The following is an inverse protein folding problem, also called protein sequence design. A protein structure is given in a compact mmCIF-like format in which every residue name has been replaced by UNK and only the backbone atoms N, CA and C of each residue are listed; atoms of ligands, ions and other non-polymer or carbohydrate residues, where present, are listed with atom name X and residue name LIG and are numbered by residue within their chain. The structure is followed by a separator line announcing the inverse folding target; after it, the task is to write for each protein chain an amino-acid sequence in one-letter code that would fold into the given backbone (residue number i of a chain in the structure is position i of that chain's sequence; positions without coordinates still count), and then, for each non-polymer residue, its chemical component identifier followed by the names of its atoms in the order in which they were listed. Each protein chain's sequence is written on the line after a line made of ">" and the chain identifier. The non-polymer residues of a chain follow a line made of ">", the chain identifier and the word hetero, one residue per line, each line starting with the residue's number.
data_IF_264654346982
#
_entry.id   IF_264654346982
#
_cell.length_a   1.000
_cell.length_b   1.000
_cell.length_c   1.000
_cell.angle_alpha   90.00
_cell.angle_beta   90.00
_cell.angle_gamma   90.00
#
_symmetry.space_group_name_H-M   'P 1'
#
loop_
_entity.id
_entity.type
_entity.pdbx_description
1 polymer ?
#
# COMPACT_ATOMS: atom_id res chain seq x y z
N UNK A 1 52.60 2.63 -19.41
CA UNK A 1 52.46 4.02 -19.06
C UNK A 1 50.98 3.70 -17.91
N UNK A 2 51.21 4.16 -16.71
CA UNK A 2 51.04 3.76 -15.57
C UNK A 2 49.55 5.26 -14.91
N UNK A 3 47.97 4.81 -15.01
CA UNK A 3 47.45 6.27 -14.82
C UNK A 3 47.11 6.55 -13.32
N UNK A 4 48.30 6.62 -12.67
CA UNK A 4 48.35 6.63 -10.96
C UNK A 4 47.04 8.07 -10.74
N UNK A 5 46.20 6.93 -9.88
CA UNK A 5 44.91 7.45 -9.17
C UNK A 5 45.25 8.65 -8.27
N UNK A 6 43.97 9.83 -8.70
CA UNK A 6 44.44 10.78 -7.65
C UNK A 6 44.38 10.52 -6.23
N UNK A 7 44.93 11.03 -5.49
CA UNK A 7 45.04 11.40 -3.98
C UNK A 7 43.55 11.05 -3.37
N UNK A 8 43.22 10.44 -2.60
CA UNK A 8 42.09 10.10 -1.57
C UNK A 8 41.65 11.59 -1.30
N UNK A 9 42.14 12.43 -0.97
CA UNK A 9 41.89 13.87 -0.74
C UNK A 9 41.39 14.61 -2.01
N UNK A 10 42.20 14.53 -2.79
CA UNK A 10 41.45 15.37 -4.05
C UNK A 10 40.31 14.63 -4.61
N UNK A 11 40.09 13.43 -4.87
CA UNK A 11 38.80 12.43 -5.50
C UNK A 11 38.02 12.79 -4.28
N UNK A 12 38.05 13.49 -2.87
CA UNK A 12 36.94 13.80 -1.63
C UNK A 12 36.55 15.00 -2.24
N UNK A 13 37.63 15.99 -2.59
CA UNK A 13 37.15 17.03 -2.93
C UNK A 13 36.17 17.58 -4.33
N UNK A 14 36.79 16.80 -5.05
CA UNK A 14 35.86 16.20 -6.41
C UNK A 14 34.08 16.13 -6.12
N UNK A 15 34.63 14.83 -5.12
CA UNK A 15 32.82 14.67 -5.16
C UNK A 15 31.93 15.09 -3.89
N UNK A 16 32.14 16.13 -3.24
CA UNK A 16 31.84 17.37 -2.06
C UNK A 16 31.15 18.10 -3.38
N UNK A 17 32.16 18.68 -4.12
CA UNK A 17 31.75 19.90 -5.53
C UNK A 17 30.35 19.06 -6.09
N UNK A 18 31.05 17.98 -6.73
CA UNK A 18 29.47 17.34 -7.48
C UNK A 18 28.60 17.21 -6.88
N UNK A 19 28.64 16.84 -5.46
CA UNK A 19 27.56 16.63 -4.41
C UNK A 19 26.83 18.25 -4.43
N UNK A 20 27.45 19.10 -4.24
CA UNK A 20 26.96 20.75 -4.22
C UNK A 20 26.44 20.76 -5.27
N UNK A 21 26.58 20.86 -6.70
CA UNK A 21 26.17 21.03 -7.69
C UNK A 21 25.09 20.23 -8.53
N UNK A 22 24.86 18.96 -7.76
CA UNK A 22 23.88 18.21 -7.45
C UNK A 22 22.67 18.62 -7.00
N UNK A 23 23.42 19.45 -5.44
CA UNK A 23 21.78 19.50 -4.82
C UNK A 23 21.41 20.78 -5.19
N UNK A 24 22.66 21.68 -5.90
CA UNK A 24 22.01 22.72 -6.42
C UNK A 24 20.75 22.85 -7.63
N UNK A 25 21.00 21.81 -8.74
CA UNK A 25 20.68 21.61 -9.59
C UNK A 25 19.01 21.05 -9.83
N UNK A 26 19.15 20.14 -8.33
CA UNK A 26 17.99 19.70 -7.44
C UNK A 26 17.12 20.84 -7.19
N UNK A 27 17.46 21.26 -6.55
CA UNK A 27 17.06 22.79 -5.39
C UNK A 27 16.30 23.77 -6.92
N UNK A 28 17.11 24.38 -8.42
CA UNK A 28 16.53 24.31 -9.41
C UNK A 28 15.52 23.93 -10.16
N UNK A 29 15.39 22.55 -10.40
CA UNK A 29 14.51 21.46 -10.65
C UNK A 29 13.01 22.07 -9.77
N UNK A 30 13.13 21.85 -8.55
CA UNK A 30 12.36 21.97 -7.78
C UNK A 30 11.54 23.19 -7.95
N UNK A 31 12.24 24.61 -8.22
CA UNK A 31 11.55 25.84 -8.24
C UNK A 31 10.99 25.92 -9.46
N UNK A 32 11.63 25.41 -10.87
CA UNK A 32 10.95 25.58 -11.76
C UNK A 32 9.57 24.72 -12.10
N UNK A 33 9.34 23.32 -10.72
CA UNK A 33 8.34 22.52 -11.16
C UNK A 33 7.29 23.39 -10.49
N UNK A 34 7.28 24.15 -9.44
CA UNK A 34 6.73 25.07 -8.52
C UNK A 34 6.62 26.03 -9.40
N UNK A 35 6.61 26.34 -10.09
CA UNK A 35 6.50 27.26 -11.00
C UNK A 35 5.37 26.97 -11.91
N UNK A 36 5.59 26.14 -12.69
CA UNK A 36 4.90 25.69 -13.68
C UNK A 36 3.23 25.27 -12.85
N UNK A 37 3.61 24.69 -11.87
CA UNK A 37 2.44 24.04 -10.99
C UNK A 37 1.40 25.36 -10.63
N UNK A 38 2.08 26.46 -10.40
CA UNK A 38 1.81 27.74 -9.86
C UNK A 38 0.35 28.50 -11.49
N UNK A 39 1.57 27.99 -12.43
CA UNK A 39 1.13 29.10 -13.35
C UNK A 39 -0.19 28.10 -14.33
N UNK A 40 -0.33 26.60 -14.11
CA UNK A 40 -1.01 25.75 -14.34
C UNK A 40 -2.30 25.84 -13.73
N UNK A 41 -2.05 26.80 -12.72
CA UNK A 41 -3.60 27.25 -11.97
C UNK A 41 -4.29 25.75 -11.15
N UNK A 42 -3.20 24.41 -10.96
CA UNK A 42 -3.58 23.50 -10.21
C UNK A 42 -3.98 23.83 -8.95
N UNK A 43 -4.64 24.59 -8.31
CA UNK A 43 -5.29 24.53 -6.75
C UNK A 43 -5.74 22.91 -6.73
N UNK A 44 -5.00 21.97 -6.47
CA UNK A 44 -5.24 21.05 -6.08
C UNK A 44 -6.46 21.10 -4.33
N UNK A 45 -7.49 21.74 -4.88
CA UNK A 45 -8.47 21.52 -3.61
C UNK A 45 -8.88 19.87 -3.33
N UNK A 46 -8.22 19.51 -2.97
CA UNK A 46 -8.51 18.02 -2.56
C UNK A 46 -10.07 17.72 -2.04
N UNK A 47 -10.74 17.39 -2.91
CA UNK A 47 -12.24 17.46 -2.44
C UNK A 47 -12.34 17.04 -1.11
N UNK A 48 -12.97 18.21 -0.09
CA UNK A 48 -13.31 17.51 0.93
C UNK A 48 -14.47 16.58 1.16
N UNK A 49 -14.40 15.45 0.92
CA UNK A 49 -15.72 14.39 1.37
C UNK A 49 -16.24 15.30 2.22
N UNK A 50 -17.48 16.05 0.91
CA UNK A 50 -19.19 16.32 1.78
C UNK A 50 -19.69 15.49 2.33
N UNK A 51 -19.54 13.83 2.18
CA UNK A 51 -20.60 13.34 2.40
C UNK A 51 -20.20 12.94 4.33
N UNK A 52 -21.11 12.61 5.14
CA UNK A 52 -21.33 12.61 6.20
C UNK A 52 -20.54 10.89 6.85
N UNK A 53 -19.99 10.72 7.73
CA UNK A 53 -19.49 9.44 8.32
C UNK A 53 -20.48 8.60 8.38
N UNK A 54 -20.00 7.37 7.71
CA UNK A 54 -21.17 6.51 7.68
C UNK A 54 -21.67 6.10 8.96
N UNK A 55 -23.11 5.92 9.74
CA UNK A 55 -23.63 5.83 10.69
C UNK A 55 -23.89 4.81 10.79
N UNK A 56 -24.73 3.62 9.76
CA UNK A 56 -25.66 2.70 10.20
C UNK A 56 -24.54 1.49 9.61
N UNK A 57 -24.98 -0.10 9.98
CA UNK A 57 -24.20 -0.81 9.42
C UNK A 57 -24.07 -0.92 8.12
N UNK A 58 -25.20 -0.74 7.58
CA UNK A 58 -25.06 -0.90 6.40
C UNK A 58 -24.61 0.08 5.53
N UNK A 59 -24.28 1.47 5.52
CA UNK A 59 -23.77 2.77 5.18
C UNK A 59 -21.95 1.88 5.61
N UNK A 60 -21.58 1.79 6.61
CA UNK A 60 -20.30 1.02 6.89
C UNK A 60 -19.95 -0.16 5.97
N UNK A 61 -20.44 -0.83 5.58
CA UNK A 61 -20.52 -2.00 4.45
C UNK A 61 -20.75 -1.24 3.01
N UNK A 62 -21.37 -0.67 2.85
CA UNK A 62 -21.09 0.20 1.63
C UNK A 62 -19.83 1.02 1.18
N UNK A 63 -19.71 1.71 2.40
CA UNK A 63 -18.02 2.07 2.42
C UNK A 63 -17.35 1.20 2.49
N UNK A 64 -16.76 0.18 3.12
CA UNK A 64 -15.88 -1.11 3.03
C UNK A 64 -15.99 -1.40 1.52
N UNK A 65 -17.01 -1.53 0.91
CA UNK A 65 -16.95 -1.81 -0.91
C UNK A 65 -16.49 -1.51 -1.52
N UNK A 66 -16.87 0.03 -1.27
CA UNK A 66 -16.70 1.23 -2.32
C UNK A 66 -15.07 1.40 -1.56
N UNK A 67 -14.44 1.21 -0.83
CA UNK A 67 -13.07 1.50 -0.52
C UNK A 67 -11.87 0.31 -1.24
N UNK A 68 -12.66 -0.67 -0.64
CA UNK A 68 -11.67 -2.15 -0.62
C UNK A 68 -12.07 -3.40 -1.62
N UNK A 69 -13.27 -2.32 -2.51
CA UNK A 69 -13.93 -3.73 -3.54
C UNK A 69 -13.24 -3.66 -4.71
N UNK A 70 -12.06 -3.43 -4.62
CA UNK A 70 -10.85 -4.12 -5.96
C UNK A 70 -11.75 -4.72 -6.82
N UNK A 71 -11.57 -5.89 -6.50
CA UNK A 71 -12.01 -7.46 -7.10
C UNK A 71 -12.41 -8.12 -6.08
N UNK A 72 -14.09 -7.97 -6.63
CA UNK A 72 -14.94 -8.46 -5.75
C UNK A 72 -15.21 -10.24 -6.33
N UNK A 73 -14.50 -10.39 -7.14
CA UNK A 73 -15.06 -11.75 -7.79
C UNK A 73 -14.04 -13.42 -6.77
N UNK A 74 -13.49 -12.87 -5.99
CA UNK A 74 -13.05 -13.45 -5.16
C UNK A 74 -12.32 -12.64 -3.63
N UNK A 75 -11.81 -13.49 -2.66
CA UNK A 75 -11.82 -13.23 -1.00
C UNK A 75 -10.79 -13.70 -0.79
N UNK A 76 -9.29 -13.34 -0.21
CA UNK A 76 -9.13 -14.28 0.82
C UNK A 76 -9.45 -14.09 2.02
N UNK A 77 -9.51 -15.33 2.53
CA UNK A 77 -10.05 -15.32 4.27
C UNK A 77 -9.31 -16.03 4.91
N UNK A 78 -8.90 -15.41 6.63
CA UNK A 78 -8.10 -16.00 7.49
C UNK A 78 -8.47 -17.31 8.07
N UNK A 79 -7.27 -17.78 8.00
CA UNK A 79 -7.38 -19.38 8.71
C UNK A 79 -6.34 -19.19 10.30
N UNK A 80 -6.33 -20.41 11.40
CA UNK A 80 -6.03 -20.88 11.80
C UNK A 80 -5.66 -21.75 12.33
N UNK A 81 -4.39 -22.61 12.50
CA UNK A 81 -4.25 -24.12 12.77
C UNK A 81 -3.59 -23.70 14.47
N UNK A 82 -4.91 -23.87 15.62
CA UNK A 82 -4.48 -23.73 16.93
C UNK A 82 -3.80 -24.82 17.15
N UNK A 83 -3.46 -26.01 16.53
CA UNK A 83 -2.79 -27.07 16.86
C UNK A 83 -1.01 -26.84 16.71
N UNK A 84 -0.91 -25.79 15.26
CA UNK A 84 0.38 -26.07 15.40
C UNK A 84 0.65 -24.27 15.38
N UNK A 85 -0.05 -23.14 15.91
CA UNK A 85 0.13 -21.71 15.87
C UNK A 85 0.20 -21.57 14.57
N UNK A 86 0.14 -22.20 13.62
CA UNK A 86 -0.02 -21.68 12.08
C UNK A 86 -1.29 -20.70 11.85
N UNK A 87 -0.88 -19.45 10.82
CA UNK A 87 -1.89 -18.78 10.49
C UNK A 87 -1.78 -18.25 9.33
N UNK A 88 -2.63 -17.78 8.59
CA UNK A 88 -2.69 -17.24 6.91
C UNK A 88 -3.66 -16.89 6.40
N UNK A 89 -3.97 -16.67 5.19
CA UNK A 89 -4.66 -16.26 4.15
C UNK A 89 -5.04 -17.00 3.18
N UNK A 90 -6.69 -17.81 2.18
CA UNK A 90 -6.31 -18.62 1.65
C UNK A 90 -7.76 -18.33 0.78
N UNK A 91 -8.07 -18.28 -0.53
CA UNK A 91 -9.05 -17.81 -1.34
C UNK A 91 -10.16 -18.63 -0.52
N UNK A 92 -11.43 -17.77 -0.47
CA UNK A 92 -12.56 -18.76 0.35
C UNK A 92 -13.55 -19.29 -0.88
N UNK A 93 -13.53 -20.49 -0.48
CA UNK A 93 -14.05 -21.23 -1.28
C UNK A 93 -15.41 -22.19 -0.90
N UNK A 94 -16.87 -22.36 -1.48
CA UNK A 94 -18.39 -22.94 -1.04
C UNK A 94 -17.42 -24.58 -1.17
N UNK A 95 -16.82 -25.07 -1.44
CA UNK A 95 -16.24 -26.28 -2.17
C UNK A 95 -15.16 -26.57 -0.58
N UNK A 96 -14.58 -25.56 0.18
CA UNK A 96 -13.69 -26.18 0.85
C UNK A 96 -13.91 -26.80 1.93
N UNK A 97 -13.19 -28.38 1.69
CA UNK A 97 -12.85 -29.42 2.96
C UNK A 97 -14.08 -30.26 2.35
N UNK A 98 -14.92 -30.26 1.22
CA UNK A 98 -15.73 -30.87 1.04
C UNK A 98 -15.07 -32.19 0.65
N UNK A 99 -15.68 -33.42 1.24
CA UNK A 99 -15.08 -34.69 0.88
C UNK A 99 -15.62 -35.19 -0.65
N UNK A 100 -14.35 -35.60 -1.35
CA UNK A 100 -14.52 -36.00 -3.12
C UNK A 100 -14.37 -34.71 -3.87
N UNK A 101 -14.47 -33.43 -3.23
CA UNK A 101 -13.96 -31.98 -4.08
C UNK A 101 -13.16 -31.71 -3.73
N UNK A 102 -12.96 -31.19 -2.57
CA UNK A 102 -11.78 -30.37 -2.22
C UNK A 102 -10.40 -31.52 -2.08
N UNK A 103 -9.03 -31.02 -2.36
CA UNK A 103 -7.81 -32.21 -2.32
C UNK A 103 -7.17 -31.33 -1.38
N UNK A 104 -7.50 -30.44 -0.78
CA UNK A 104 -6.02 -29.81 0.15
C UNK A 104 -5.85 -31.39 0.99
N UNK A 105 -4.46 -30.88 1.63
CA UNK A 105 -3.38 -29.55 1.04
C UNK A 105 -2.76 -29.82 -0.19
N UNK A 106 -3.14 -31.68 -0.48
CA UNK A 106 -2.68 -32.14 -1.90
C UNK A 106 -2.52 -31.08 -3.38
N UNK A 107 -3.90 -30.66 -3.52
CA UNK A 107 -3.70 -29.58 -4.49
C UNK A 107 -4.47 -28.22 -4.31
N UNK A 108 -3.35 -27.30 -4.76
CA UNK A 108 -3.48 -25.98 -4.59
C UNK A 108 -4.48 -25.31 -5.12
N UNK A 109 -5.36 -24.37 -4.45
CA UNK A 109 -6.63 -23.65 -4.70
C UNK A 109 -6.47 -22.89 -6.30
N UNK A 110 -5.18 -22.32 -6.87
CA UNK A 110 -4.93 -21.88 -7.86
C UNK A 110 -5.21 -23.05 -9.23
N UNK A 111 -4.69 -24.28 -8.77
CA UNK A 111 -4.91 -25.97 -9.90
C UNK A 111 -6.08 -26.23 -9.84
N UNK A 112 -6.87 -25.92 -8.75
CA UNK A 112 -8.15 -27.33 -8.31
C UNK A 112 -9.34 -26.68 -9.76
N UNK A 113 -9.99 -27.72 -10.02
CA UNK A 113 -10.58 -27.46 -11.30
C UNK A 113 -12.00 -27.25 -10.60
N UNK A 114 -12.18 -27.42 -9.09
CA UNK A 114 -13.96 -27.28 -8.53
C UNK A 114 -13.34 -25.66 -7.66
N UNK A 115 -12.85 -25.13 -8.01
CA UNK A 115 -13.14 -23.73 -7.59
C UNK A 115 -14.37 -23.36 -7.53
N UNK A 116 -14.79 -22.95 -6.18
CA UNK A 116 -16.13 -22.21 -6.10
C UNK A 116 -16.16 -20.72 -5.33
N UNK A 117 -15.46 -19.81 -5.62
CA UNK A 117 -15.12 -18.44 -4.90
C UNK A 117 -16.49 -17.86 -4.78
N UNK A 118 -16.96 -17.68 -3.51
CA UNK A 118 -17.90 -16.76 -3.23
C UNK A 118 -17.44 -15.14 -3.80
N UNK A 119 -18.53 -14.13 -3.94
CA UNK A 119 -18.14 -12.82 -4.54
C UNK A 119 -17.80 -12.39 -2.53
N UNK A 120 -17.01 -11.22 -3.02
CA UNK A 120 -16.55 -10.01 -1.72
C UNK A 120 -18.38 -9.51 -1.60
N UNK A 121 -19.18 -9.93 -1.50
CA UNK A 121 -20.63 -9.10 -1.23
C UNK A 121 -20.96 -8.38 0.07
N UNK A 122 -22.00 -7.85 0.58
CA UNK A 122 -22.43 -6.81 1.73
C UNK A 122 -22.40 -8.63 2.96
N UNK A 123 -22.99 -9.20 2.53
CA UNK A 123 -22.84 -10.53 3.65
C UNK A 123 -21.59 -10.71 4.45
N UNK A 124 -20.55 -11.20 2.83
CA UNK A 124 -18.80 -11.39 3.54
C UNK A 124 -18.42 -9.86 4.54
N UNK A 125 -18.43 -8.96 3.87
CA UNK A 125 -17.85 -7.74 4.49
C UNK A 125 -18.29 -7.19 5.39
N UNK A 126 -20.38 -7.58 5.89
CA UNK A 126 -21.05 -7.32 6.68
C UNK A 126 -21.02 -8.41 8.17
N UNK A 127 -20.11 -9.61 7.77
CA UNK A 127 -19.52 -11.12 8.68
C UNK A 127 -17.81 -10.17 8.81
N UNK A 128 -17.59 -9.77 8.27
CA UNK A 128 -15.72 -9.58 8.54
C UNK A 128 -15.98 -8.07 9.62
N UNK A 129 -16.77 -7.15 9.49
CA UNK A 129 -17.23 -5.61 9.91
C UNK A 129 -17.83 -5.89 11.70
N UNK A 130 -17.99 -7.31 11.59
CA UNK A 130 -18.84 -7.85 12.89
C UNK A 130 -18.02 -8.41 13.85
N UNK A 131 -16.51 -9.17 12.93
CA UNK A 131 -15.75 -10.23 13.49
C UNK A 131 -15.89 -11.37 13.84
N UNK A 132 -16.42 -11.58 12.68
CA UNK A 132 -17.31 -13.23 12.94
C UNK A 132 -16.07 -13.78 11.57
N UNK A 133 -15.49 -13.25 11.08
CA UNK A 133 -14.03 -13.51 10.29
C UNK A 133 -13.32 -12.77 9.92
N UNK A 134 -12.22 -12.95 9.50
CA UNK A 134 -11.20 -11.55 8.84
C UNK A 134 -10.98 -12.13 7.32
N UNK A 135 -11.04 -10.97 6.80
CA UNK A 135 -11.01 -11.72 5.36
C UNK A 135 -10.02 -10.35 4.83
N UNK A 136 -9.46 -10.70 3.90
CA UNK A 136 -8.33 -10.15 3.05
C UNK A 136 -8.97 -9.51 1.67
N UNK A 137 -8.24 -8.37 0.94
CA UNK A 137 -9.08 -7.97 -0.57
C UNK A 137 -7.48 -8.07 -1.49
N UNK A 138 -8.30 -7.93 -2.70
CA UNK A 138 -7.13 -8.86 -3.55
C UNK A 138 -6.96 -6.71 -4.47
N UNK A 139 -5.89 -6.58 -4.20
CA UNK A 139 -5.85 -4.82 -4.58
C UNK A 139 -5.93 -4.50 -5.89
N UNK A 140 -5.48 -5.58 -6.60
CA UNK A 140 -5.42 -5.73 -8.15
C UNK A 140 -6.71 -6.74 -8.74
N UNK A 141 -7.49 -5.32 -9.65
CA UNK A 141 -8.91 -6.19 -10.67
C UNK A 141 -8.18 -7.00 -11.62
N UNK A 142 -9.14 -7.75 -12.35
CA UNK A 142 -8.79 -8.74 -13.13
C UNK A 142 -7.59 -7.83 -14.94
N UNK A 143 -8.74 -6.49 -14.83
CA UNK A 143 -7.29 -5.57 -15.56
C UNK A 143 -6.55 -5.25 -15.33
N UNK A 144 -5.41 -5.60 -14.11
CA UNK A 144 -4.35 -5.08 -14.04
C UNK A 144 -4.53 -3.78 -12.97
N UNK A 145 -5.68 -3.16 -13.11
CA UNK A 145 -6.18 -1.73 -12.06
C UNK A 145 -6.52 -2.22 -10.67
N UNK A 146 -6.27 -0.95 -10.31
CA UNK A 146 -6.10 -0.52 -8.61
C UNK A 146 -6.50 0.39 -8.27
N UNK A 147 -7.53 0.69 -7.01
CA UNK A 147 -8.25 1.67 -6.53
C UNK A 147 -8.04 2.31 -5.08
N UNK A 148 -6.68 1.10 -4.59
CA UNK A 148 -6.01 1.57 -3.50
C UNK A 148 -4.12 1.72 -3.96
N UNK A 149 -3.59 2.22 -2.88
CA UNK A 149 -2.33 2.03 -2.37
C UNK A 149 -2.18 1.38 -1.07
N UNK A 150 -1.52 0.64 -0.51
CA UNK A 150 -1.14 0.47 0.70
C UNK A 150 0.34 0.35 1.41
N UNK A 151 1.03 0.64 2.01
CA UNK A 151 2.05 0.63 2.57
C UNK A 151 2.06 0.18 4.03
N UNK A 152 2.57 -1.18 4.54
CA UNK A 152 2.65 -1.30 6.18
C UNK A 152 3.83 -1.38 6.71
N UNK A 153 3.89 -1.27 7.70
CA UNK A 153 4.66 -0.82 8.60
C UNK A 153 4.81 -1.23 10.16
N UNK A 154 5.80 -1.59 10.05
CA UNK A 154 6.15 -2.68 11.41
C UNK A 154 7.65 -2.55 11.96
N UNK A 155 7.59 -3.11 13.03
CA UNK A 155 8.89 -2.98 14.04
C UNK A 155 9.07 -1.77 15.08
N UNK A 156 10.14 -1.59 16.10
CA UNK A 156 10.09 -0.68 17.18
C UNK A 156 9.41 0.72 16.54
N UNK A 157 10.22 1.24 15.51
CA UNK A 157 9.90 2.59 15.31
C UNK A 157 8.55 2.87 14.09
N UNK A 158 7.35 1.58 13.61
CA UNK A 158 6.71 1.58 12.72
C UNK A 158 5.67 3.48 13.11
N UNK A 159 5.81 3.88 14.43
CA UNK A 159 5.00 5.01 14.28
C UNK A 159 5.71 6.23 13.79
N UNK A 160 6.39 6.62 13.74
CA UNK A 160 7.91 7.54 13.39
C UNK A 160 7.36 7.29 11.38
N UNK A 161 7.76 5.92 11.95
CA UNK A 161 7.67 5.62 9.69
C UNK A 161 6.35 6.08 9.13
N UNK A 162 5.45 5.89 9.69
CA UNK A 162 4.36 6.26 8.92
C UNK A 162 3.75 7.62 9.09
N UNK A 163 4.26 8.23 10.24
CA UNK A 163 4.37 9.37 10.10
C UNK A 163 4.86 10.33 9.00
N UNK A 164 6.22 9.76 9.11
CA UNK A 164 7.17 10.40 8.33
C UNK A 164 6.49 10.06 6.81
N UNK A 165 5.97 9.00 6.45
CA UNK A 165 5.25 8.48 5.02
C UNK A 165 4.39 9.21 5.05
N UNK A 166 2.93 9.73 5.73
CA UNK A 166 2.55 10.61 5.75
C UNK A 166 2.42 12.36 5.81
N UNK A 167 3.29 12.61 6.19
CA UNK A 167 3.63 13.87 5.83
C UNK A 167 4.60 13.71 4.59
N UNK A 168 5.63 13.60 3.92
CA UNK A 168 5.67 13.00 2.69
C UNK A 168 4.73 12.90 1.62
N UNK A 169 3.53 12.49 1.79
CA UNK A 169 2.24 12.30 0.87
C UNK A 169 1.61 13.86 0.78
N UNK A 170 1.15 14.32 2.06
CA UNK A 170 0.80 15.82 2.49
C UNK A 170 1.55 16.78 1.94
N UNK A 171 2.94 16.85 1.80
CA UNK A 171 3.71 17.48 1.29
C UNK A 171 3.49 18.06 -0.10
N UNK A 172 2.94 16.68 -1.05
CA UNK A 172 2.74 16.66 -2.61
C UNK A 172 1.25 16.57 -2.20
N UNK A 173 0.20 17.10 -1.85
CA UNK A 173 -1.10 17.00 -1.75
C UNK A 173 -1.87 15.92 -1.74
N UNK A 174 -1.33 14.36 -1.36
CA UNK A 174 -2.18 13.56 -1.27
C UNK A 174 -2.67 13.34 0.13
N UNK A 175 -3.45 12.68 0.62
CA UNK A 175 -4.33 12.22 1.75
C UNK A 175 -3.81 10.73 2.13
N UNK A 176 -3.52 10.95 3.08
CA UNK A 176 -3.18 9.30 3.58
C UNK A 176 -4.30 9.09 5.09
N UNK A 177 -4.41 7.99 5.05
CA UNK A 177 -5.19 7.02 6.55
C UNK A 177 -4.59 6.11 6.72
N UNK A 178 -3.99 6.59 8.02
CA UNK A 178 -3.28 5.67 8.84
C UNK A 178 -4.06 4.69 9.77
N UNK A 179 -4.22 3.69 9.46
CA UNK A 179 -4.79 2.25 10.70
C UNK A 179 -3.26 1.67 11.30
N UNK A 180 -4.03 1.68 12.71
CA UNK A 180 -2.94 1.02 13.92
C UNK A 180 -3.32 -0.87 13.31
N UNK A 181 -2.36 -1.41 12.92
CA UNK A 181 -2.60 -3.16 12.77
C UNK A 181 -3.03 -3.53 14.04
N UNK A 182 -3.84 -5.15 13.42
CA UNK A 182 -4.59 -5.83 14.46
C UNK A 182 -3.28 -6.28 15.55
N UNK A 183 -2.95 -6.12 15.45
CA UNK A 183 -1.35 -7.10 16.45
C UNK A 183 -0.98 -5.85 17.68
N UNK A 184 -1.70 -4.31 16.87
CA UNK A 184 -1.12 -3.34 17.93
C UNK A 184 0.30 -2.26 17.73
N UNK A 185 1.54 -3.45 16.75
CA UNK A 185 3.10 -3.26 17.14
C UNK A 185 3.11 -2.85 15.15
N UNK A 186 2.21 -1.82 15.13
CA UNK A 186 2.56 -1.90 13.26
C UNK A 186 1.43 -0.80 13.35
N UNK A 187 1.23 0.11 11.55
CA UNK A 187 0.60 0.79 11.45
C UNK A 187 0.05 0.22 9.57
N UNK A 188 -0.87 0.49 9.03
CA UNK A 188 -1.23 0.26 7.82
C UNK A 188 -1.13 1.65 7.19
N UNK A 189 -0.96 2.21 6.08
CA UNK A 189 -1.11 3.67 5.61
C UNK A 189 -1.86 3.28 3.65
N UNK A 190 -3.03 4.11 4.14
CA UNK A 190 -3.77 4.11 3.03
C UNK A 190 -3.99 5.04 1.99
N UNK A 191 -3.81 5.09 0.94
CA UNK A 191 -4.04 5.98 -0.29
C UNK A 191 -5.23 5.17 -1.11
N UNK A 192 -6.57 5.96 -1.15
CA UNK A 192 -7.59 5.47 -2.03
C UNK A 192 -7.69 6.99 -3.25
N UNK A 193 -7.96 5.84 -4.27
CA UNK A 193 -7.74 6.49 -5.91
C UNK A 193 -9.42 7.16 -6.13
N UNK A 194 -9.99 7.80 -6.57
CA UNK A 194 -11.18 8.09 -6.97
C UNK A 194 -11.53 7.71 -8.17
N UNK A 195 -10.30 7.16 -9.18
CA UNK A 195 -10.34 6.36 -9.92
C UNK A 195 -9.42 5.27 -10.10
N UNK A 196 -9.96 3.68 -10.74
CA UNK A 196 -9.21 2.86 -11.03
C UNK A 196 -7.70 3.31 -12.06
N UNK A 197 -6.47 3.18 -11.34
CA UNK A 197 -5.28 3.75 -11.96
C UNK A 197 -4.66 2.13 -12.13
N UNK A 198 -3.84 1.81 -13.16
CA UNK A 198 -2.84 1.13 -13.62
C UNK A 198 -1.86 0.52 -11.72
N UNK A 199 -1.91 -0.51 -11.51
CA UNK A 199 -1.48 -1.22 -10.47
C UNK A 199 0.04 -1.01 -10.35
N UNK A 200 0.79 -1.09 -11.55
CA UNK A 200 2.18 -0.64 -11.76
C UNK A 200 2.24 0.92 -11.40
N UNK A 201 1.90 1.97 -11.08
CA UNK A 201 1.31 3.41 -11.42
C UNK A 201 1.17 3.79 -9.72
N UNK A 202 0.38 2.86 -9.45
CA UNK A 202 -0.21 2.87 -7.93
C UNK A 202 1.48 2.33 -7.44
N UNK A 203 1.91 1.44 -7.38
CA UNK A 203 3.34 0.77 -6.64
C UNK A 203 4.27 1.84 -7.11
N UNK A 204 4.29 2.47 -8.05
CA UNK A 204 5.73 3.51 -8.36
C UNK A 204 5.46 4.80 -7.96
N UNK A 205 3.93 5.40 -7.64
CA UNK A 205 4.31 6.33 -6.33
C UNK A 205 4.36 5.97 -4.94
N UNK A 206 4.17 4.31 -4.22
CA UNK A 206 4.49 4.06 -3.46
C UNK A 206 5.44 3.88 -2.94
N UNK A 207 6.32 3.75 -4.02
CA UNK A 207 8.22 3.77 -3.97
C UNK A 207 8.61 5.45 -3.64
N UNK A 208 8.06 6.15 -4.85
CA UNK A 208 8.42 7.60 -4.12
C UNK A 208 8.04 8.08 -3.36
N UNK A 209 6.48 7.96 -2.19
CA UNK A 209 6.82 8.46 -1.07
C UNK A 209 7.36 7.83 -0.34
N UNK A 210 7.80 6.62 0.04
CA UNK A 210 8.73 5.65 0.59
C UNK A 210 10.12 6.74 0.74
N UNK A 211 10.65 6.82 -0.50
CA UNK A 211 11.86 7.54 -0.86
C UNK A 211 12.00 8.92 -0.40
N UNK A 212 10.78 9.55 -0.84
CA UNK A 212 10.91 10.96 0.58
C UNK A 212 10.63 10.83 1.50
N UNK A 213 9.60 9.86 2.02
CA UNK A 213 9.70 9.69 3.54
C UNK A 213 11.08 9.24 4.40
N UNK A 214 11.95 8.57 3.64
CA UNK A 214 13.50 8.63 3.77
C UNK A 214 14.23 9.46 4.25
N UNK A 215 14.18 10.78 2.99
CA UNK A 215 14.64 11.56 3.43
C UNK A 215 14.06 12.78 4.26
N UNK A 216 12.85 12.63 4.81
CA UNK A 216 12.36 12.79 6.05
C UNK A 216 12.73 12.51 7.17
N UNK A 217 13.16 11.38 7.34
CA UNK A 217 13.42 10.19 8.42
C UNK A 217 14.70 9.53 7.73
N UNK A 218 16.02 9.99 8.13
CA UNK A 218 16.68 9.10 7.91
C UNK A 218 16.95 7.43 8.30
N UNK A 219 16.71 6.85 9.60
CA UNK A 219 16.44 6.01 10.22
C UNK A 219 15.20 5.31 10.01
N UNK A 220 14.40 5.73 8.92
CA UNK A 220 13.46 4.78 8.33
C UNK A 220 13.91 3.39 7.50
N UNK A 221 13.12 2.57 8.15
CA UNK A 221 13.52 1.08 8.40
C UNK A 221 13.33 0.44 6.09
N UNK A 222 14.31 0.62 5.98
CA UNK A 222 13.66 -0.43 4.52
C UNK A 222 12.84 -1.88 4.38
N UNK A 223 13.06 -2.35 6.01
CA UNK A 223 11.61 -3.09 5.94
C UNK A 223 10.27 -3.17 5.56
N UNK A 224 10.12 -1.33 5.85
CA UNK A 224 8.79 -1.03 5.43
C UNK A 224 9.25 -0.78 4.10
N UNK A 225 9.67 -1.24 3.02
CA UNK A 225 9.54 -1.41 1.50
C UNK A 225 8.92 -2.42 1.33
N UNK A 226 9.58 -3.33 1.57
CA UNK A 226 8.98 -5.10 1.31
C UNK A 226 7.36 -4.85 1.38
N UNK A 227 6.74 -4.28 1.64
CA UNK A 227 5.19 -4.35 2.08
C UNK A 227 4.22 -3.18 1.08
N UNK A 228 4.42 -2.78 -0.10
CA UNK A 228 3.82 -2.24 -0.90
C UNK A 228 2.83 -2.86 -1.28
N UNK A 229 1.19 -2.59 -1.58
CA UNK A 229 0.48 -2.89 -1.90
C UNK A 229 -0.01 -1.92 -2.81
N UNK A 230 -0.55 -2.41 -4.39
CA UNK A 230 -0.10 -3.38 -5.15
C UNK A 230 1.30 -3.93 -5.19
N UNK A 231 1.78 -5.38 -5.14
CA UNK A 231 2.84 -5.72 -5.65
C UNK A 231 2.45 -6.80 -6.42
#
# INVERSE_FOLDING_TARGET
>A
MDSESPPRQQRLGELRRKLTALAAETAQTEDEIAALESDVGLEFEAPRSTQPPPRTPAEKVALFLDLFGTRRSVYPKRWENEKTGRNGYSPACDNEWRAGICEKPRVKCSDCPHQKFPRLDERASGAHLRGAHTLGVYAIAVDDTGRLLAADFDGSDWRADVLAYREAAERIGIKVAVERSRSGNGAHAWIFFAQPVPAALARRLGTVLVAKAAALRPALSLGAYDRLFPN
#
